data_IF_434615084799
#
_entry.id   IF_434615084799
#
_cell.length_a   1.000
_cell.length_b   1.000
_cell.length_c   1.000
_cell.angle_alpha   90.00
_cell.angle_beta   90.00
_cell.angle_gamma   90.00
#
_symmetry.space_group_name_H-M   'P 1'
#
loop_
_entity.id
_entity.type
_entity.pdbx_description
1 polymer ?
#
# COMPACT_ATOMS: atom_id res chain seq x y z
N UNK A 1 -1.45 9.89 0.16
CA UNK A 1 -0.20 10.46 0.89
C UNK A 1 1.05 9.64 0.81
N UNK A 2 1.83 10.10 1.10
CA UNK A 2 3.45 9.17 1.31
C UNK A 2 3.10 8.25 2.55
N UNK A 3 4.46 7.56 3.09
CA UNK A 3 4.37 7.25 4.15
C UNK A 3 5.27 8.16 4.71
N UNK A 4 4.61 7.74 6.15
CA UNK A 4 5.37 9.20 7.26
C UNK A 4 5.00 10.49 7.19
N UNK A 5 4.00 10.58 6.43
CA UNK A 5 3.91 12.37 5.09
C UNK A 5 4.26 13.43 6.80
N UNK A 6 3.78 13.37 8.03
CA UNK A 6 3.65 14.25 9.04
C UNK A 6 4.93 14.46 9.94
N UNK A 7 6.13 13.46 9.75
CA UNK A 7 6.78 13.73 10.33
C UNK A 7 8.31 13.22 9.75
N UNK A 8 8.20 12.86 8.29
CA UNK A 8 9.32 12.31 6.99
C UNK A 8 10.11 11.23 7.25
N UNK A 9 10.02 10.70 8.64
CA UNK A 9 10.42 9.22 9.30
C UNK A 9 10.19 9.18 10.55
N UNK A 10 10.86 9.01 11.10
CA UNK A 10 10.54 8.39 12.73
C UNK A 10 11.78 8.75 13.68
N UNK A 11 11.25 10.54 13.84
CA UNK A 11 12.14 11.43 14.72
C UNK A 11 12.26 10.68 16.37
N UNK A 12 13.07 10.88 16.90
CA UNK A 12 13.20 10.34 18.43
C UNK A 12 12.69 11.46 19.49
N UNK A 13 12.68 11.54 20.57
CA UNK A 13 11.24 11.06 20.90
C UNK A 13 10.03 10.39 20.15
N UNK A 14 9.66 9.20 19.87
CA UNK A 14 8.46 8.92 19.04
C UNK A 14 7.08 9.45 19.82
N UNK A 15 6.80 9.57 20.77
CA UNK A 15 5.81 10.32 22.01
C UNK A 15 5.34 11.40 21.58
N UNK A 16 6.58 12.35 21.06
CA UNK A 16 6.26 14.09 20.80
C UNK A 16 5.86 14.09 18.86
N UNK A 17 5.90 12.90 18.48
CA UNK A 17 5.45 13.31 16.82
C UNK A 17 4.16 11.99 16.39
N UNK A 18 3.87 11.01 17.73
CA UNK A 18 2.91 10.41 17.67
C UNK A 18 1.47 10.81 17.86
N UNK A 19 0.74 10.24 16.95
CA UNK A 19 -1.01 10.63 17.45
C UNK A 19 -1.61 9.44 18.61
N UNK A 20 -2.02 9.82 19.12
CA UNK A 20 -2.71 8.90 20.13
C UNK A 20 -3.57 8.05 19.54
N UNK A 21 -4.11 6.87 19.26
CA UNK A 21 -5.02 6.50 18.72
C UNK A 21 -5.33 6.18 17.07
N UNK A 22 -4.79 7.42 17.04
CA UNK A 22 -4.79 8.16 15.43
C UNK A 22 -6.11 9.22 15.41
N UNK A 23 -6.52 9.90 16.71
CA UNK A 23 -7.75 10.96 16.79
C UNK A 23 -7.51 11.82 16.21
N UNK A 24 -6.38 12.34 15.71
CA UNK A 24 -6.32 13.66 15.23
C UNK A 24 -5.97 13.36 13.69
N UNK A 25 -5.26 12.44 13.34
CA UNK A 25 -4.88 12.37 11.83
C UNK A 25 -6.34 11.38 10.86
N UNK A 26 -7.04 10.69 12.00
CA UNK A 26 -8.89 10.18 11.22
C UNK A 26 -9.80 11.72 10.82
N UNK A 27 -9.76 12.86 11.86
CA UNK A 27 -10.87 13.87 12.01
C UNK A 27 -9.97 14.74 11.24
N UNK A 28 -8.57 15.02 10.81
CA UNK A 28 -8.20 15.47 9.91
C UNK A 28 -8.42 15.20 8.79
N UNK A 29 -8.33 13.79 8.44
CA UNK A 29 -8.93 13.09 7.31
C UNK A 29 -10.29 12.98 6.73
N UNK A 30 -10.84 13.01 7.56
CA UNK A 30 -12.39 12.77 7.54
C UNK A 30 -12.86 14.37 7.33
N UNK A 31 -12.29 15.45 7.94
CA UNK A 31 -12.59 16.79 7.31
C UNK A 31 -12.31 16.92 5.82
N UNK A 32 -11.00 16.54 5.77
CA UNK A 32 -10.97 16.80 3.80
C UNK A 32 -11.73 16.40 2.95
N UNK A 33 -12.18 14.79 3.33
CA UNK A 33 -12.42 13.60 2.77
C UNK A 33 -14.30 14.59 2.77
N UNK A 34 -14.83 14.97 3.65
CA UNK A 34 -16.19 14.90 3.64
C UNK A 34 -16.05 16.72 2.51
N UNK A 35 -15.20 17.72 3.45
CA UNK A 35 -14.71 19.09 2.45
C UNK A 35 -14.89 18.80 1.21
N UNK A 36 -14.22 18.19 0.51
CA UNK A 36 -13.93 18.07 -0.73
C UNK A 36 -14.31 16.84 -1.74
N UNK A 37 -15.81 16.39 -1.06
CA UNK A 37 -16.23 14.94 -1.69
C UNK A 37 -15.21 14.04 -2.24
N UNK A 38 -14.02 13.19 -1.57
CA UNK A 38 -13.26 12.24 -2.02
C UNK A 38 -12.69 11.45 -1.15
N UNK A 39 -12.97 10.52 -1.37
CA UNK A 39 -12.16 9.13 -1.06
C UNK A 39 -10.63 9.46 -0.55
N UNK A 40 -10.15 9.10 0.53
CA UNK A 40 -8.78 9.63 0.86
C UNK A 40 -8.10 8.26 1.29
N UNK A 41 -7.25 7.87 0.56
CA UNK A 41 -6.11 6.92 0.93
C UNK A 41 -4.98 7.36 2.01
N UNK A 42 -4.75 7.81 3.22
CA UNK A 42 -4.34 9.01 3.73
C UNK A 42 -2.36 9.01 4.21
N UNK A 43 -1.90 8.39 3.35
CA UNK A 43 -0.41 8.07 3.32
C UNK A 43 -0.69 7.31 5.02
N UNK A 44 0.62 7.21 5.58
CA UNK A 44 0.97 7.13 7.06
C UNK A 44 1.67 8.14 7.97
N UNK A 45 1.18 7.42 8.74
CA UNK A 45 1.80 8.11 10.12
C UNK A 45 1.84 7.66 11.25
N UNK A 46 2.57 8.16 12.34
CA UNK A 46 3.17 7.53 14.00
C UNK A 46 1.82 7.59 14.49
N UNK A 47 1.55 6.56 15.00
CA UNK A 47 0.37 5.85 15.61
C UNK A 47 0.98 5.44 16.88
N UNK A 48 0.65 5.83 18.49
CA UNK A 48 0.91 5.25 19.60
C UNK A 48 -0.67 4.92 20.21
N UNK A 49 -0.68 3.15 20.31
CA UNK A 49 -1.42 2.51 20.70
C UNK A 49 -1.50 1.27 21.55
N UNK A 50 -1.72 0.84 22.89
CA UNK A 50 -1.62 0.02 23.75
C UNK A 50 -0.21 -0.08 24.35
N UNK A 51 0.60 0.71 24.48
CA UNK A 51 1.64 0.83 24.41
C UNK A 51 3.14 1.18 23.95
N UNK A 52 2.52 0.74 22.59
CA UNK A 52 3.20 0.53 20.85
C UNK A 52 3.10 1.49 20.56
N UNK A 53 4.64 1.31 19.62
CA UNK A 53 3.95 2.35 18.00
C UNK A 53 3.97 1.78 16.92
N UNK A 54 3.17 2.18 15.88
CA UNK A 54 2.81 1.58 14.47
C UNK A 54 2.72 2.86 13.19
N UNK A 55 3.58 2.13 12.33
CA UNK A 55 3.40 3.16 11.33
C UNK A 55 2.08 2.60 10.16
N UNK A 56 0.98 3.52 10.79
CA UNK A 56 -0.29 3.17 10.10
C UNK A 56 -0.97 4.48 9.26
N UNK A 57 -1.37 3.27 8.30
CA UNK A 57 -2.20 4.25 6.84
C UNK A 57 -3.98 3.71 7.54
N UNK A 58 -4.42 5.60 7.04
CA UNK A 58 -6.13 5.50 7.02
C UNK A 58 -6.80 5.57 6.22
N UNK A 59 -7.62 5.15 5.63
CA UNK A 59 -8.58 5.19 4.79
C UNK A 59 -9.78 5.78 4.78
N UNK A 60 -10.11 6.89 4.45
CA UNK A 60 -12.21 7.60 5.01
C UNK A 60 -12.52 7.61 3.19
N UNK A 61 -13.57 7.40 3.70
CA UNK A 61 -14.90 8.15 2.47
C UNK A 61 -15.05 9.34 1.69
N UNK A 62 -15.86 9.41 1.27
CA UNK A 62 -16.30 10.80 0.69
C UNK A 62 -17.40 11.54 2.06
N UNK A 63 -17.84 10.70 2.37
CA UNK A 63 -18.80 10.98 3.68
C UNK A 63 -17.53 11.54 5.17
N UNK A 64 -16.58 10.74 5.24
CA UNK A 64 -15.67 11.32 6.46
C UNK A 64 -15.67 10.28 7.06
N UNK A 65 -16.31 8.93 6.71
CA UNK A 65 -16.19 7.38 7.28
C UNK A 65 -14.67 6.98 7.40
N UNK A 66 -14.13 6.23 8.35
CA UNK A 66 -13.36 5.90 8.45
C UNK A 66 -13.61 4.01 7.74
N UNK A 67 -13.35 3.49 7.08
CA UNK A 67 -13.69 2.55 5.92
C UNK A 67 -12.22 1.25 5.91
N UNK A 68 -11.07 1.78 6.42
CA UNK A 68 -9.81 1.06 6.87
C UNK A 68 -8.51 1.24 7.42
N UNK A 69 -8.10 0.88 7.88
CA UNK A 69 -6.75 0.88 8.53
C UNK A 69 -6.09 -0.35 8.21
N UNK A 70 -4.54 0.24 8.29
CA UNK A 70 -3.59 -0.87 8.32
C UNK A 70 -2.21 -0.12 8.38
N UNK A 71 -1.71 -1.14 9.66
CA UNK A 71 -0.31 -1.51 10.06
C UNK A 71 0.50 -1.84 9.39
N UNK A 72 1.26 -1.51 8.78
CA UNK A 72 3.08 -2.18 7.97
C UNK A 72 3.17 -2.98 8.84
N UNK A 73 3.14 -4.35 7.94
CA UNK A 73 3.48 -5.66 8.27
C UNK A 73 4.72 -5.42 8.37
N UNK A 74 5.41 -5.38 7.14
CA UNK A 74 6.78 -5.43 6.97
C UNK A 74 8.08 -4.35 7.22
N UNK A 75 8.46 -4.62 8.51
CA UNK A 75 9.40 -3.24 9.33
C UNK A 75 10.54 -3.46 8.19
N UNK A 76 11.30 -2.07 7.94
CA UNK A 76 12.48 -2.00 7.21
C UNK A 76 13.35 -2.20 8.14
N UNK A 77 14.20 -3.41 8.25
CA UNK A 77 15.03 -3.60 9.63
C UNK A 77 15.94 -2.69 9.59
N UNK A 78 16.54 -2.88 8.38
CA UNK A 78 17.71 -1.66 7.96
C UNK A 78 18.09 -0.29 8.25
N UNK A 79 16.55 0.40 8.36
CA UNK A 79 16.75 1.49 9.12
C UNK A 79 16.65 1.45 10.80
N UNK A 80 16.23 0.28 11.62
CA UNK A 80 15.85 0.26 12.70
C UNK A 80 14.33 0.37 12.77
N UNK A 81 13.13 0.45 11.76
CA UNK A 81 12.16 0.69 12.09
C UNK A 81 11.23 -0.95 13.04
N UNK A 82 12.10 -1.33 13.00
CA UNK A 82 11.46 -2.87 13.64
C UNK A 82 11.86 -2.74 15.19
N UNK A 83 13.07 -1.85 15.52
CA UNK A 83 12.91 -1.26 16.95
C UNK A 83 12.29 -0.43 17.91
N UNK A 84 11.20 0.16 16.60
CA UNK A 84 10.77 1.19 17.41
C UNK A 84 9.32 1.15 16.85
N UNK A 85 8.61 0.56 15.72
CA UNK A 85 7.38 0.11 15.73
C UNK A 85 6.97 -1.41 16.19
N UNK A 86 5.86 -1.65 16.09
CA UNK A 86 5.21 -2.90 16.40
C UNK A 86 4.53 -3.06 14.70
N UNK A 87 4.72 -4.68 14.19
CA UNK A 87 4.45 -4.95 13.25
C UNK A 87 2.66 -5.07 13.51
N UNK A 88 2.21 -4.46 11.62
CA UNK A 88 0.69 -4.69 11.94
C UNK A 88 0.89 -6.73 11.13
N UNK A 89 -0.42 -7.52 11.48
CA UNK A 89 -0.52 -8.82 11.19
C UNK A 89 -1.71 -9.02 10.44
N UNK A 90 -2.27 -8.02 10.03
CA UNK A 90 -3.64 -8.02 9.11
C UNK A 90 -3.65 -7.13 7.89
N UNK A 91 -3.99 -7.28 6.53
CA UNK A 91 -4.44 -6.48 5.83
C UNK A 91 -5.55 -6.95 5.30
N UNK A 92 -6.05 -5.03 4.71
CA UNK A 92 -7.22 -4.52 4.99
C UNK A 92 -7.60 -5.02 3.19
N UNK A 93 -8.73 -5.64 3.12
CA UNK A 93 -9.72 -5.66 1.74
C UNK A 93 -10.91 -4.85 1.74
N UNK A 94 -11.36 -3.99 1.32
CA UNK A 94 -12.31 -2.49 1.52
C UNK A 94 -12.41 -1.87 -0.01
N UNK A 95 -13.98 -1.44 -0.46
CA UNK A 95 -14.59 -1.21 -1.49
C UNK A 95 -14.32 0.19 -1.02
N UNK A 96 -14.32 1.59 -2.25
CA UNK A 96 -13.98 2.16 -2.54
C UNK A 96 -14.86 2.80 -3.68
N UNK A 97 -16.74 3.24 -3.94
CA UNK A 97 -17.00 3.51 -5.07
C UNK A 97 -17.22 1.92 -5.50
N UNK A 98 -17.59 1.12 -4.52
CA UNK A 98 -17.83 -0.28 -5.55
C UNK A 98 -16.76 -1.12 -6.36
N UNK A 99 -15.64 -0.32 -6.39
CA UNK A 99 -14.18 -1.09 -6.38
C UNK A 99 -13.33 -1.62 -5.07
N UNK A 100 -13.33 -3.03 -5.53
CA UNK A 100 -12.25 -3.56 -4.47
C UNK A 100 -11.24 -3.13 -4.66
N UNK A 101 -10.94 -2.80 -3.88
CA UNK A 101 -9.05 -2.40 -3.25
C UNK A 101 -8.52 -2.54 -1.98
N UNK A 102 -7.17 -2.62 -1.61
CA UNK A 102 -6.02 -3.08 -0.61
C UNK A 102 -4.92 -1.88 -0.32
N UNK A 103 -4.01 -1.46 0.70
CA UNK A 103 -3.39 -0.90 0.94
C UNK A 103 -2.08 -1.75 0.94
N UNK A 104 -0.80 -1.59 0.97
CA UNK A 104 0.73 -2.18 1.14
C UNK A 104 1.53 -0.50 1.41
N UNK A 105 2.41 -1.13 2.61
CA UNK A 105 3.61 0.09 3.11
C UNK A 105 5.16 0.03 2.19
N UNK A 106 4.95 0.82 1.42
CA UNK A 106 6.91 0.64 1.26
C UNK A 106 7.40 -0.18 0.99
N UNK A 107 8.29 -0.82 1.91
CA UNK A 107 8.70 -2.10 2.53
C UNK A 107 8.31 -3.17 2.11
N UNK A 108 6.68 -3.51 1.66
CA UNK A 108 5.50 -4.30 1.57
C UNK A 108 5.97 -5.24 0.24
N UNK A 109 5.48 -3.83 -0.63
CA UNK A 109 6.38 -4.43 -2.21
C UNK A 109 7.30 -5.09 -2.59
N UNK A 110 8.31 -5.56 -1.55
CA UNK A 110 9.04 -6.45 -1.74
C UNK A 110 8.68 -7.78 -1.47
N UNK A 111 7.36 -8.36 -0.87
CA UNK A 111 6.95 -9.50 -0.30
C UNK A 111 5.74 -9.37 -1.28
N UNK A 112 6.63 -10.72 -2.16
CA UNK A 112 5.51 -11.00 -3.78
C UNK A 112 4.16 -11.49 -2.49
N UNK A 113 4.75 -12.55 -1.85
CA UNK A 113 3.42 -13.62 -1.09
C UNK A 113 2.49 -12.64 -0.86
N UNK A 114 2.31 -11.88 0.17
CA UNK A 114 1.42 -10.44 0.87
C UNK A 114 0.39 -10.20 -0.39
N UNK A 115 1.14 -9.54 -1.63
CA UNK A 115 0.47 -8.94 -2.42
C UNK A 115 -0.17 -9.85 -3.16
N UNK A 116 0.21 -10.82 -4.11
CA UNK A 116 -0.65 -12.16 -3.96
C UNK A 116 -2.25 -12.33 -3.39
N UNK A 117 -1.42 -12.71 -1.80
CA UNK A 117 -2.47 -13.10 -1.29
C UNK A 117 -3.88 -12.28 -0.61
N UNK A 118 -3.45 -10.99 -1.26
CA UNK A 118 -4.76 -9.86 -1.04
C UNK A 118 -4.83 -9.96 -3.14
N UNK A 119 -4.34 -9.75 -3.68
CA UNK A 119 -4.97 -10.09 -4.98
C UNK A 119 -5.99 -11.25 -5.50
N UNK A 120 -5.77 -12.33 -4.62
CA UNK A 120 -6.51 -13.54 -4.77
C UNK A 120 -7.87 -13.53 -3.95
N UNK A 121 -8.27 -12.14 -3.62
CA UNK A 121 -9.56 -11.83 -3.24
C UNK A 121 -10.18 -10.62 -4.33
N UNK A 122 -9.79 -10.54 -5.52
CA UNK A 122 -10.45 -9.93 -6.47
C UNK A 122 -10.44 -8.28 -6.28
N UNK A 123 -9.44 -7.82 -6.19
CA UNK A 123 -8.85 -6.88 -5.63
C UNK A 123 -8.36 -5.99 -6.91
N UNK A 124 -9.24 -4.66 -7.67
CA UNK A 124 -8.23 -3.96 -8.90
C UNK A 124 -7.20 -3.11 -8.62
N UNK A 125 -7.35 -2.17 -7.18
CA UNK A 125 -6.06 -1.56 -7.17
C UNK A 125 -6.01 -1.73 -5.55
N UNK A 126 -4.28 -1.75 -6.05
CA UNK A 126 -3.30 -1.56 -4.61
C UNK A 126 -2.90 -0.16 -4.41
N UNK A 127 -3.37 0.32 -3.25
CA UNK A 127 -2.50 1.60 -2.76
C UNK A 127 -1.19 1.50 -2.39
N UNK A 128 -0.23 2.02 -2.62
CA UNK A 128 1.30 1.75 -1.70
C UNK A 128 1.58 3.67 -1.69
N UNK A 129 1.44 3.54 -0.35
CA UNK A 129 1.99 5.06 0.38
C UNK A 129 3.85 4.53 0.71
N UNK A 130 4.67 4.77 0.22
CA UNK A 130 5.75 5.20 0.29
C UNK A 130 7.16 6.07 1.01
N UNK A 131 8.27 5.40 1.81
CA UNK A 131 9.15 6.67 1.87
C UNK A 131 10.58 6.07 0.95
N UNK A 132 10.33 5.96 -0.22
CA UNK A 132 11.44 4.64 -0.76
C UNK A 132 11.89 5.75 -1.62
N UNK A 133 13.71 5.82 -0.97
CA UNK A 133 14.98 6.51 -0.88
C UNK A 133 15.56 6.21 -3.14
N UNK A 134 15.64 7.55 -3.31
CA UNK A 134 16.48 7.37 -4.92
C UNK A 134 17.50 6.65 -5.05
N UNK A 135 18.68 6.22 -4.16
CA UNK A 135 19.47 5.50 -4.02
C UNK A 135 18.95 3.55 -4.73
N UNK A 136 17.22 3.60 -4.14
CA UNK A 136 16.86 2.19 -4.96
C UNK A 136 15.97 2.80 -5.79
N UNK A 137 15.83 3.52 -6.68
CA UNK A 137 14.91 3.83 -7.37
C UNK A 137 14.50 2.79 -8.75
N UNK A 138 15.42 1.95 -8.60
CA UNK A 138 15.47 1.15 -10.24
C UNK A 138 14.74 0.27 -9.30
N UNK A 139 15.02 -0.23 -8.19
CA UNK A 139 13.94 -1.70 -7.42
C UNK A 139 12.69 -1.26 -7.11
N UNK A 140 12.47 0.07 -6.92
CA UNK A 140 11.06 0.75 -6.32
C UNK A 140 9.98 0.90 -8.04
N UNK A 141 10.83 1.30 -8.99
CA UNK A 141 10.20 1.04 -10.44
C UNK A 141 10.36 -0.13 -11.12
N UNK A 142 10.79 -1.49 -10.49
CA UNK A 142 11.05 -2.62 -10.91
C UNK A 142 9.86 -3.48 -10.40
N UNK A 143 9.82 -3.20 -8.91
CA UNK A 143 8.73 -3.83 -7.96
C UNK A 143 7.35 -3.13 -8.22
N UNK A 144 7.15 -2.04 -8.51
CA UNK A 144 5.84 -1.41 -8.63
C UNK A 144 5.09 -2.53 -9.68
N UNK A 145 6.05 -2.45 -10.86
CA UNK A 145 5.52 -3.11 -12.38
C UNK A 145 5.30 -4.24 -12.36
N UNK A 146 6.29 -5.04 -11.42
CA UNK A 146 6.13 -6.54 -11.30
C UNK A 146 4.76 -6.80 -10.80
N UNK A 147 4.53 -6.00 -9.50
CA UNK A 147 3.14 -6.42 -8.77
C UNK A 147 2.24 -5.88 -9.50
N UNK A 148 2.33 -5.43 -10.38
CA UNK A 148 0.64 -5.00 -10.93
C UNK A 148 0.31 -6.07 -12.20
N UNK A 149 1.67 -6.43 -13.16
CA UNK A 149 1.92 -7.41 -14.06
C UNK A 149 1.53 -8.69 -13.29
N UNK A 150 2.22 -9.37 -12.37
CA UNK A 150 1.65 -10.69 -12.22
C UNK A 150 0.54 -10.94 -10.85
N UNK A 151 -0.37 -9.85 -10.61
CA UNK A 151 -1.57 -9.68 -10.15
C UNK A 151 -2.48 -9.41 -10.53
N UNK A 152 -2.01 -8.71 -12.16
CA UNK A 152 -3.34 -8.33 -12.71
C UNK A 152 -3.84 -7.06 -12.18
N UNK A 153 -3.75 -5.79 -11.66
CA UNK A 153 -4.05 -5.25 -10.97
C UNK A 153 -3.38 -3.86 -11.46
N UNK A 154 -3.78 -2.71 -11.00
CA UNK A 154 -3.58 -1.20 -10.81
C UNK A 154 -2.77 -0.66 -9.39
N UNK A 155 -1.55 -0.56 -9.65
CA UNK A 155 -0.94 0.19 -8.39
C UNK A 155 -0.97 1.32 -8.50
N UNK A 156 -1.34 2.52 -7.45
CA UNK A 156 -1.36 4.01 -7.03
C UNK A 156 0.04 3.75 -6.39
N UNK A 157 1.20 4.19 -6.28
CA UNK A 157 2.22 4.26 -5.69
C UNK A 157 2.14 6.09 -5.57
N UNK A 158 2.59 6.11 -4.21
CA UNK A 158 2.49 7.36 -3.32
C UNK A 158 4.39 7.89 -2.83
N UNK A 159 5.08 8.18 -3.28
CA UNK A 159 6.06 8.06 -2.78
C UNK A 159 7.31 9.65 -2.34
N UNK A 160 7.26 9.82 -0.99
CA UNK A 160 8.24 11.00 -0.82
C UNK A 160 9.34 11.50 -1.34
N UNK A 161 9.67 10.61 -2.20
CA UNK A 161 11.17 11.15 -2.86
C UNK A 161 11.08 11.42 -3.74
N UNK A 162 9.59 11.31 -4.50
CA UNK A 162 9.37 11.39 -5.98
C UNK A 162 9.00 10.07 -6.74
N UNK A 163 8.64 9.98 -7.79
CA UNK A 163 8.12 8.92 -8.91
C UNK A 163 7.29 8.28 -8.24
N UNK A 164 6.11 9.16 -7.79
CA UNK A 164 4.96 8.45 -7.41
C UNK A 164 4.53 8.14 -9.17
N UNK A 165 3.51 7.17 -8.75
CA UNK A 165 3.12 6.06 -10.10
C UNK A 165 1.86 5.80 -10.17
N UNK A 166 1.42 5.85 -11.21
CA UNK A 166 0.10 4.95 -11.46
C UNK A 166 0.38 4.08 -12.78
N UNK A 167 0.26 2.60 -12.29
CA UNK A 167 0.76 1.89 -13.11
C UNK A 167 -0.60 0.60 -13.34
N UNK A 168 -0.46 0.40 -14.52
CA UNK A 168 -1.53 -0.35 -15.27
C UNK A 168 -1.32 -2.18 -14.85
N UNK A 169 -2.34 -3.03 -15.15
CA UNK A 169 -2.25 -4.43 -14.80
C UNK A 169 -1.53 -5.15 -15.92
N UNK A 170 -0.88 -4.09 -16.95
CA UNK A 170 0.30 -4.59 -17.98
C UNK A 170 1.68 -4.23 -17.59
N UNK A 171 1.58 -3.49 -16.62
CA UNK A 171 2.57 -2.65 -15.73
C UNK A 171 3.66 -1.29 -16.72
N UNK A 172 2.25 -0.86 -17.17
CA UNK A 172 2.88 0.54 -18.01
C UNK A 172 2.50 1.56 -17.56
N UNK A 173 3.65 2.18 -17.20
CA UNK A 173 3.29 3.60 -16.07
C UNK A 173 2.53 4.26 -16.72
N UNK A 174 1.06 4.40 -16.92
CA UNK A 174 0.36 5.27 -16.76
C UNK A 174 0.72 7.24 -16.89
N UNK A 175 1.40 6.98 -15.67
CA UNK A 175 1.69 8.54 -14.86
C UNK A 175 2.70 8.36 -14.02
N UNK A 176 3.91 9.06 -13.91
CA UNK A 176 4.79 9.11 -13.07
C UNK A 176 5.21 10.74 -12.32
N UNK A 177 5.16 11.30 -11.54
CA UNK A 177 5.48 12.11 -10.79
C UNK A 177 7.34 12.44 -11.01
N UNK A 178 7.95 13.01 -11.54
CA UNK A 178 8.94 13.71 -11.00
C UNK A 178 9.65 14.32 -9.54
N UNK A 179 10.70 14.25 -9.08
CA UNK A 179 10.77 14.55 -8.15
C UNK A 179 10.73 15.78 -7.71
N UNK A 180 9.94 15.90 -6.19
CA UNK A 180 9.21 17.54 -5.85
C UNK A 180 8.47 17.14 -5.52
N UNK A 181 7.43 18.14 -4.74
CA UNK A 181 6.04 18.13 -4.49
C UNK A 181 5.55 18.29 -5.79
N UNK A 182 4.71 17.04 -5.66
CA UNK A 182 4.10 17.01 -6.96
C UNK A 182 2.22 16.06 -6.92
N UNK A 183 1.59 16.58 -7.22
CA UNK A 183 0.51 15.90 -8.17
C UNK A 183 -0.08 15.32 -9.01
N UNK A 184 -0.42 14.18 -9.19
CA UNK A 184 -0.74 13.66 -11.03
C UNK A 184 -2.00 13.56 -10.41
N UNK A 185 -2.61 13.33 -11.63
CA UNK A 185 -4.14 13.22 -11.68
C UNK A 185 -4.40 12.71 -12.79
N UNK A 186 -4.85 11.03 -12.93
CA UNK A 186 -5.39 10.54 -13.97
C UNK A 186 -6.75 9.55 -13.97
N UNK A 187 -7.77 9.71 -14.94
CA UNK A 187 -8.58 8.77 -15.31
C UNK A 187 -8.31 7.21 -15.07
N UNK A 188 -8.67 6.27 -14.87
CA UNK A 188 -8.10 4.84 -14.74
C UNK A 188 -9.30 4.19 -15.81
N UNK A 189 -9.47 3.18 -16.59
CA UNK A 189 -10.41 2.35 -16.88
C UNK A 189 -9.74 0.59 -15.87
N UNK A 190 -11.08 0.80 -15.25
CA UNK A 190 -11.20 -0.05 -14.19
C UNK A 190 -11.48 -2.02 -14.82
N UNK A 191 -12.08 -1.45 -16.08
CA UNK A 191 -12.26 -2.64 -16.83
C UNK A 191 -10.95 -3.68 -17.37
N UNK A 192 -10.17 -2.83 -17.48
CA UNK A 192 -9.05 -3.09 -17.71
C UNK A 192 -8.38 -4.80 -16.76
N UNK A 193 -8.80 -4.61 -15.46
CA UNK A 193 -8.27 -5.99 -14.68
C UNK A 193 -9.19 -7.16 -15.34
N UNK A 194 -10.53 -7.12 -15.32
CA UNK A 194 -11.28 -8.49 -15.91
C UNK A 194 -10.94 -8.76 -17.22
N UNK A 195 -10.58 -7.75 -18.51
CA UNK A 195 -10.23 -7.67 -19.95
C UNK A 195 -9.02 -8.71 -19.67
N UNK A 196 -7.92 -8.27 -18.76
CA UNK A 196 -6.30 -8.69 -18.95
C UNK A 196 -6.58 -10.35 -18.16
N UNK A 197 -7.48 -10.77 -17.41
CA UNK A 197 -7.73 -11.94 -16.43
C UNK A 197 -9.09 -12.96 -17.71
N UNK A 198 -9.41 -12.60 -18.68
CA UNK A 198 -10.28 -12.71 -19.60
C UNK A 198 -9.23 -13.35 -20.60
N UNK A 199 -7.95 -12.84 -21.12
CA UNK A 199 -6.84 -13.07 -21.79
C UNK A 199 -5.88 -13.81 -21.44
N UNK A 200 -5.62 -14.03 -20.30
CA UNK A 200 -4.81 -14.32 -19.49
C UNK A 200 -5.10 -14.78 -18.20
N UNK A 201 -5.37 -15.75 -17.63
CA UNK A 201 -5.81 -15.89 -16.03
C UNK A 201 -4.78 -16.67 -15.43
N UNK A 202 -4.15 -15.60 -15.25
CA UNK A 202 -2.29 -16.52 -13.98
C UNK A 202 -3.29 -17.24 -12.89
N UNK A 203 -4.07 -16.45 -12.41
CA UNK A 203 -4.84 -16.77 -10.93
C UNK A 203 -5.88 -18.51 -11.53
N UNK A 204 -6.51 -18.43 -12.28
CA UNK A 204 -6.96 -19.93 -12.95
C UNK A 204 -5.89 -20.83 -13.09
N UNK A 205 -4.31 -20.12 -13.41
CA UNK A 205 -3.40 -21.26 -14.05
C UNK A 205 -2.34 -21.47 -12.75
N UNK A 206 -3.05 -21.12 -11.91
CA UNK A 206 -1.97 -21.46 -10.58
C UNK A 206 -1.81 -23.13 -10.03
N UNK A 207 -0.93 -23.78 -10.10
CA UNK A 207 -0.57 -25.06 -9.78
C UNK A 207 -0.01 -25.25 -8.27
N UNK A 208 -0.41 -26.30 -7.49
CA UNK A 208 0.04 -26.79 -6.17
C UNK A 208 1.17 -27.25 -6.35
N UNK A 209 2.56 -27.18 -6.15
CA UNK A 209 3.68 -27.98 -6.16
C UNK A 209 4.99 -27.92 -4.91
N UNK A 210 5.07 -29.10 -4.78
CA UNK A 210 5.95 -29.67 -3.85
C UNK A 210 7.47 -29.41 -3.96
N UNK A 211 8.51 -28.95 -3.05
CA UNK A 211 9.62 -28.77 -3.53
C UNK A 211 10.59 -30.00 -2.99
N UNK A 212 10.97 -30.53 -4.20
CA UNK A 212 11.32 -31.96 -3.73
C UNK A 212 12.75 -32.18 -2.44
N UNK A 213 12.80 -32.74 -1.75
CA UNK A 213 13.53 -32.76 -0.52
C UNK A 213 13.06 -32.09 0.49
N UNK A 214 12.07 -31.50 0.22
CA UNK A 214 11.75 -30.68 2.03
C UNK A 214 10.18 -30.74 1.63
N UNK A 215 9.97 -30.44 3.05
CA UNK A 215 8.20 -30.63 3.23
C UNK A 215 7.88 -29.41 3.38
N UNK A 216 8.26 -28.48 2.41
CA UNK A 216 7.45 -27.32 2.56
C UNK A 216 6.17 -27.50 2.18
N UNK A 217 5.07 -27.25 2.39
CA UNK A 217 4.06 -26.78 1.92
C UNK A 217 3.54 -25.16 1.58
N UNK A 218 3.32 -24.90 0.13
CA UNK A 218 3.69 -23.79 -0.14
C UNK A 218 2.08 -23.27 0.69
N UNK A 219 1.38 -24.22 0.71
CA UNK A 219 -0.02 -23.41 1.65
C UNK A 219 -0.03 -23.33 3.24
N UNK A 220 1.33 -23.48 3.41
CA UNK A 220 1.88 -22.78 4.59
C UNK A 220 1.93 -21.28 4.73
N UNK A 221 2.37 -20.94 3.58
CA UNK A 221 3.18 -19.41 3.28
C UNK A 221 1.47 -18.60 3.05
N UNK A 222 0.52 -18.89 3.73
CA UNK A 222 -0.67 -17.86 3.51
C UNK A 222 -0.56 -16.63 4.47
#
# INVERSE_FOLDING_TARGET
MPELWSTGFYPKPLEKFSDQNGDKTRNFLAKLANKYHINIIGGTVIIQADDSFYNRCFAVNRQGDLIAEYDKIHLFSMSGENEVFKAGNEIPIFDIDDTKVSIAVCYDIRFPELIRAVSLNDISILFLPAAWPLKRLKHWQILTRARAIENQIFIVAANSFGYSAIIDPWGEVLAEAEPGEKIITLDINLEMCPEIKGIMNVFADRHKFKIKNKNIDIDEMK
#
